data_IF_896910876978
#
_entry.id   IF_896910876978
#
_cell.length_a   1.000
_cell.length_b   1.000
_cell.length_c   1.000
_cell.angle_alpha   90.00
_cell.angle_beta   90.00
_cell.angle_gamma   90.00
#
_symmetry.space_group_name_H-M   'P 1'
#
loop_
_entity.id
_entity.type
_entity.pdbx_description
1 polymer ?
#
# COMPACT_ATOMS: atom_id res chain seq x y z
N UNK A 1 -1.31 0.84 22.58
CA UNK A 1 -0.35 1.32 22.18
C UNK A 1 0.49 0.79 21.63
N UNK A 2 1.88 0.58 21.05
CA UNK A 2 2.85 -0.51 21.08
C UNK A 2 3.95 -0.05 20.04
N UNK A 3 5.05 0.05 21.35
CA UNK A 3 5.89 0.54 21.11
C UNK A 3 6.93 -0.08 19.95
N UNK A 4 7.57 0.46 18.86
CA UNK A 4 8.11 -0.25 17.96
C UNK A 4 9.44 -0.69 18.20
N UNK A 5 10.21 -0.31 19.23
CA UNK A 5 11.60 -0.56 19.95
C UNK A 5 11.19 -1.38 20.41
N UNK A 6 10.66 -1.93 21.19
CA UNK A 6 10.14 -3.29 21.96
C UNK A 6 9.23 -4.24 21.55
N UNK A 7 8.62 -3.87 19.98
CA UNK A 7 7.77 -4.65 19.89
C UNK A 7 7.88 -6.53 19.91
N UNK A 8 7.08 -7.00 20.44
CA UNK A 8 7.10 -8.53 20.48
C UNK A 8 6.21 -9.45 19.90
N UNK A 9 6.22 -10.48 19.43
CA UNK A 9 5.28 -11.38 19.09
C UNK A 9 3.91 -11.32 19.81
N UNK A 10 3.25 -10.87 21.56
CA UNK A 10 2.09 -10.45 21.69
C UNK A 10 1.62 -9.60 20.93
N UNK A 11 2.23 -8.42 20.83
CA UNK A 11 2.13 -7.08 19.86
C UNK A 11 1.58 -7.49 18.56
N UNK A 12 2.60 -8.12 18.10
CA UNK A 12 2.07 -8.97 16.86
C UNK A 12 0.90 -9.07 16.80
N UNK A 13 0.76 -10.44 17.95
CA UNK A 13 -0.92 -11.28 17.72
C UNK A 13 -1.99 -10.54 18.40
N UNK A 14 -1.72 -9.31 19.22
CA UNK A 14 -2.64 -7.96 19.71
C UNK A 14 -3.28 -7.39 18.53
N UNK A 15 -2.29 -6.99 17.85
CA UNK A 15 -2.41 -5.28 16.73
C UNK A 15 -3.13 -6.25 15.39
N UNK A 16 -2.65 -7.27 14.83
CA UNK A 16 -3.50 -8.00 14.11
C UNK A 16 -4.82 -8.95 13.82
N UNK A 17 -5.03 -9.13 15.38
CA UNK A 17 -6.35 -9.36 15.62
C UNK A 17 -7.19 -8.20 15.86
N UNK A 18 -6.53 -7.25 16.51
CA UNK A 18 -7.55 -5.62 16.27
C UNK A 18 -7.85 -5.21 14.59
N UNK A 19 -6.82 -5.28 13.70
CA UNK A 19 -6.96 -5.20 12.89
C UNK A 19 -7.46 -5.69 11.33
N UNK A 20 -8.11 -6.93 11.83
CA UNK A 20 -8.81 -8.05 11.32
C UNK A 20 -10.41 -7.40 11.58
N UNK A 21 -10.19 -7.07 12.48
CA UNK A 21 -11.57 -6.76 13.40
C UNK A 21 -12.10 -5.49 12.89
N UNK A 22 -11.31 -4.29 12.25
CA UNK A 22 -11.78 -3.25 11.98
C UNK A 22 -12.42 -3.18 10.55
N UNK A 23 -12.29 -4.39 9.59
CA UNK A 23 -13.30 -4.68 8.70
C UNK A 23 -14.46 -5.02 9.23
N UNK A 24 -14.74 -5.05 10.64
CA UNK A 24 -16.19 -5.53 10.68
C UNK A 24 -17.46 -4.25 11.01
N UNK A 25 -18.04 -4.86 10.61
CA UNK A 25 -18.83 -3.30 10.15
C UNK A 25 -18.87 -2.27 9.02
N UNK A 26 -17.80 -2.55 8.20
CA UNK A 26 -17.13 -1.40 7.47
C UNK A 26 -18.53 -1.17 6.18
N UNK A 27 -18.63 0.39 5.60
CA UNK A 27 -19.41 0.57 4.65
C UNK A 27 -18.75 0.13 3.51
N UNK A 28 -17.66 -0.10 3.53
CA UNK A 28 -17.01 -0.12 1.96
C UNK A 28 -15.33 -0.76 2.22
N UNK A 29 -14.97 -1.00 1.39
CA UNK A 29 -13.22 -1.91 1.32
C UNK A 29 -12.58 -0.29 1.78
N UNK A 30 -13.00 1.02 1.34
CA UNK A 30 -12.09 2.49 1.58
C UNK A 30 -12.28 3.00 2.91
N UNK A 31 -13.67 1.83 3.30
CA UNK A 31 -14.01 2.89 4.94
C UNK A 31 -13.34 1.74 5.57
N UNK A 32 -12.89 0.14 5.73
CA UNK A 32 -12.69 -0.35 6.27
C UNK A 32 -10.73 -0.27 6.02
N UNK A 33 -10.44 0.32 4.88
CA UNK A 33 -8.97 0.62 4.90
C UNK A 33 -8.26 2.17 5.94
N UNK A 34 -9.63 2.87 5.92
CA UNK A 34 -9.46 3.91 6.40
C UNK A 34 -9.42 3.43 7.83
N UNK A 35 -10.03 2.99 8.13
CA UNK A 35 -10.13 2.38 10.05
C UNK A 35 -8.75 1.94 10.07
N UNK A 36 -7.70 0.84 9.22
CA UNK A 36 -6.86 0.46 9.15
C UNK A 36 -5.86 1.28 9.42
N UNK A 37 -5.71 2.16 8.72
CA UNK A 37 -4.36 3.28 8.35
C UNK A 37 -4.22 4.34 9.74
N UNK A 38 -5.82 4.48 10.38
CA UNK A 38 -5.59 5.41 11.33
C UNK A 38 -5.50 4.49 12.90
N UNK A 39 -5.83 3.83 12.78
CA UNK A 39 -5.32 2.59 13.98
C UNK A 39 -3.64 2.37 13.80
N UNK A 40 -3.26 1.73 13.16
CA UNK A 40 -1.73 1.75 13.02
C UNK A 40 -1.18 2.90 13.15
N UNK A 41 -1.39 4.31 12.36
CA UNK A 41 -0.74 5.53 12.70
C UNK A 41 -0.95 5.94 14.17
N UNK A 42 -2.19 5.85 14.99
CA UNK A 42 -1.99 6.13 16.09
C UNK A 42 -1.81 5.48 16.91
N UNK A 43 -1.37 3.87 16.75
CA UNK A 43 -0.87 2.83 18.02
C UNK A 43 0.36 2.19 17.57
N UNK A 44 0.75 2.66 16.65
CA UNK A 44 2.38 2.17 16.53
C UNK A 44 3.30 3.68 16.89
N UNK A 45 4.07 3.53 18.07
CA UNK A 45 4.64 4.81 18.54
C UNK A 45 6.49 3.88 18.80
N UNK A 46 7.33 5.32 19.25
CA UNK A 46 8.56 5.16 19.26
C UNK A 46 8.65 5.22 20.85
N UNK A 47 9.33 4.98 21.36
CA UNK A 47 10.13 5.36 22.45
C UNK A 47 9.12 5.76 24.20
N UNK A 48 9.57 6.23 25.37
CA UNK A 48 8.65 6.15 26.36
C UNK A 48 7.58 7.51 26.02
N UNK A 49 8.20 8.76 24.70
CA UNK A 49 7.19 9.61 24.95
C UNK A 49 5.96 9.78 23.74
N UNK A 50 5.83 8.21 23.34
CA UNK A 50 4.64 8.11 22.74
C UNK A 50 4.61 8.60 21.18
N UNK A 51 5.39 9.04 20.98
CA UNK A 51 5.61 9.97 19.67
C UNK A 51 4.88 8.58 18.51
N UNK A 52 4.20 9.38 16.96
CA UNK A 52 4.19 8.26 16.39
C UNK A 52 4.92 7.80 15.80
N UNK A 53 4.95 6.48 15.78
CA UNK A 53 6.31 5.89 14.92
C UNK A 53 6.48 6.10 13.02
N UNK A 54 5.11 6.22 12.51
CA UNK A 54 5.01 6.43 11.12
C UNK A 54 4.58 7.70 11.07
N UNK A 55 5.35 8.48 10.15
CA UNK A 55 5.18 9.85 9.41
C UNK A 55 3.60 9.56 8.42
N UNK A 56 3.86 8.37 7.83
CA UNK A 56 2.71 8.26 7.25
C UNK A 56 2.48 6.89 6.72
N UNK A 57 1.07 6.32 6.72
CA UNK A 57 0.36 5.09 6.77
C UNK A 57 -0.42 4.66 5.30
N UNK A 58 -0.36 4.32 4.62
CA UNK A 58 -0.63 4.16 3.14
C UNK A 58 -1.64 2.61 2.94
N UNK A 59 -2.42 2.73 2.55
CA UNK A 59 -3.03 1.27 2.19
C UNK A 59 -3.48 1.09 0.73
N UNK A 60 -2.98 0.27 -0.41
CA UNK A 60 -3.42 0.25 -1.62
C UNK A 60 -3.32 -0.87 -1.77
N UNK A 61 -4.66 -0.94 -2.85
CA UNK A 61 -5.13 -2.16 -3.57
C UNK A 61 -5.15 -1.67 -5.10
N UNK A 62 -5.04 -3.33 -5.86
CA UNK A 62 -5.47 -3.31 -7.29
C UNK A 62 -6.54 -3.37 -7.63
N UNK A 63 -6.88 -2.61 -8.62
CA UNK A 63 -8.25 -2.32 -9.24
C UNK A 63 -8.33 -2.53 -10.84
N UNK A 64 -9.35 -3.86 -11.70
CA UNK A 64 -9.23 -3.34 -13.33
C UNK A 64 -9.35 -2.20 -13.45
N UNK A 65 -9.21 -1.50 -14.56
CA UNK A 65 -9.09 -0.42 -14.95
C UNK A 65 -10.97 -0.19 -14.96
N UNK A 66 -11.83 -0.90 -15.85
CA UNK A 66 -12.29 -1.35 -16.33
C UNK A 66 -13.75 -0.34 -14.84
N UNK A 67 -13.14 -0.85 -13.70
CA UNK A 67 -14.11 -0.71 -12.28
C UNK A 67 -13.46 0.44 -11.91
N UNK A 68 -12.31 1.09 -12.33
CA UNK A 68 -12.36 2.57 -11.63
C UNK A 68 -13.24 3.55 -11.69
N UNK A 69 -13.03 4.56 -10.69
CA UNK A 69 -14.39 5.44 -10.83
C UNK A 69 -13.51 6.74 -12.50
N UNK A 70 -14.28 7.37 -13.12
CA UNK A 70 -14.24 8.40 -14.10
C UNK A 70 -13.14 8.76 -13.79
N UNK A 71 -13.02 9.69 -12.85
CA UNK A 71 -11.78 10.44 -12.17
C UNK A 71 -10.76 9.66 -12.02
N UNK A 72 -10.47 8.57 -11.62
CA UNK A 72 -9.65 7.34 -11.19
C UNK A 72 -9.11 6.81 -12.77
N UNK A 73 -10.06 6.79 -13.89
CA UNK A 73 -9.87 6.04 -15.19
C UNK A 73 -9.08 7.51 -16.26
N UNK A 74 -9.23 8.84 -16.23
CA UNK A 74 -9.47 9.69 -16.45
C UNK A 74 -7.23 10.05 -16.07
N UNK A 75 -7.17 10.10 -14.59
CA UNK A 75 -5.73 9.81 -14.14
C UNK A 75 -4.75 8.42 -14.87
N UNK A 76 -4.94 7.68 -15.35
CA UNK A 76 -4.41 6.66 -15.51
C UNK A 76 -4.45 6.89 -17.07
N UNK A 77 -5.29 7.29 -18.11
CA UNK A 77 -5.64 7.55 -19.39
C UNK A 77 -4.08 8.76 -19.24
N UNK A 78 -4.26 9.79 -18.65
CA UNK A 78 -3.03 11.07 -18.84
C UNK A 78 -1.81 10.23 -18.32
N UNK A 79 -1.13 9.11 -17.66
CA UNK A 79 -0.28 8.25 -17.67
C UNK A 79 0.29 7.36 -18.89
N UNK A 80 -0.82 7.06 -19.35
CA UNK A 80 -1.07 5.77 -20.56
C UNK A 80 -0.37 6.67 -21.65
N UNK A 81 -0.81 8.08 -21.56
CA UNK A 81 -0.60 9.04 -23.10
C UNK A 81 -1.21 8.27 -24.00
N UNK A 82 -0.12 8.15 -25.26
CA UNK A 82 -1.00 7.53 -26.60
C UNK A 82 -1.85 6.02 -26.32
N UNK A 83 -1.68 5.54 -25.64
CA UNK A 83 -1.55 3.80 -25.34
C UNK A 83 -3.26 3.38 -24.77
N UNK A 84 -4.02 3.02 -25.46
CA UNK A 84 -5.21 2.95 -24.93
C UNK A 84 -5.44 1.68 -24.16
N UNK A 85 -6.03 1.82 -22.66
CA UNK A 85 -6.23 1.73 -21.47
C UNK A 85 -7.03 0.13 -21.87
N UNK A 86 -6.44 -1.30 -21.39
CA UNK A 86 -7.51 -2.48 -21.53
C UNK A 86 -8.06 -2.15 -20.04
N UNK A 87 -9.53 -2.57 -20.03
CA UNK A 87 -10.49 -2.71 -19.42
C UNK A 87 -9.70 -4.05 -18.16
N UNK A 88 -9.03 -4.71 -18.26
CA UNK A 88 -8.19 -5.90 -17.15
C UNK A 88 -7.42 -5.32 -16.98
N UNK A 89 -6.33 -4.01 -17.02
CA UNK A 89 -5.42 -4.24 -16.67
C UNK A 89 -5.04 -3.44 -15.16
N UNK A 90 -4.55 -4.31 -14.44
CA UNK A 90 -4.56 -3.75 -13.25
C UNK A 90 -4.08 -2.55 -13.13
N UNK A 91 -4.50 -1.83 -11.61
CA UNK A 91 -4.22 -0.56 -11.42
C UNK A 91 -4.27 -0.59 -10.10
N UNK A 92 -3.10 0.03 -9.37
CA UNK A 92 -2.56 0.15 -8.00
C UNK A 92 -2.94 1.44 -7.53
N UNK A 93 -4.19 1.23 -6.49
CA UNK A 93 -5.04 2.44 -6.12
C UNK A 93 -4.79 3.04 -4.71
N UNK A 94 -4.83 3.74 -4.28
CA UNK A 94 -4.43 4.31 -3.24
C UNK A 94 -6.16 4.70 -2.28
N UNK A 95 -6.47 3.59 -1.39
CA UNK A 95 -7.84 3.91 -0.98
C UNK A 95 -8.09 4.08 0.40
N UNK A 96 -6.70 4.46 1.49
CA UNK A 96 -6.42 5.07 2.68
C UNK A 96 -5.23 5.72 2.62
N UNK A 97 -5.23 6.57 3.23
CA UNK A 97 -4.22 7.72 3.74
C UNK A 97 -3.69 8.06 5.10
N UNK A 98 -3.00 7.97 6.03
CA UNK A 98 -2.89 8.84 7.28
C UNK A 98 -1.43 9.22 7.61
N UNK A 99 -1.72 10.21 7.85
CA UNK A 99 -0.44 10.81 8.40
C UNK A 99 -0.26 12.00 8.84
N UNK A 100 0.74 12.66 9.32
CA UNK A 100 1.76 13.96 9.99
C UNK A 100 1.02 15.24 9.07
N UNK A 101 0.45 15.26 7.65
CA UNK A 101 -0.04 17.02 7.38
C UNK A 101 -1.61 16.00 7.05
N UNK A 102 -2.05 17.41 7.45
CA UNK A 102 -3.90 17.19 7.33
C UNK A 102 -4.06 16.83 5.53
N UNK A 103 -3.38 17.62 4.87
CA UNK A 103 -3.44 17.06 3.34
C UNK A 103 -3.19 15.60 2.91
N UNK A 104 -2.65 14.86 4.09
CA UNK A 104 -2.38 13.15 3.52
C UNK A 104 -3.45 12.53 3.96
N UNK A 105 -4.07 12.68 4.73
CA UNK A 105 -5.46 12.14 4.94
C UNK A 105 -6.59 11.93 4.27
N UNK A 106 -6.40 12.83 3.26
CA UNK A 106 -7.65 12.54 1.81
C UNK A 106 -6.90 11.59 0.69
N UNK A 107 -7.21 10.70 0.29
CA UNK A 107 -6.73 9.93 -0.86
C UNK A 107 -6.87 10.79 -2.12
N UNK A 108 -7.74 11.75 -2.38
CA UNK A 108 -8.76 12.19 -3.48
C UNK A 108 -7.49 13.51 -3.38
N UNK A 109 -6.46 13.98 -2.20
CA UNK A 109 -5.67 15.01 -2.90
C UNK A 109 -4.34 14.38 -2.75
N UNK A 110 -3.48 13.02 -2.96
CA UNK A 110 -2.83 12.52 -3.16
C UNK A 110 -2.16 13.30 -4.88
N UNK A 111 -1.44 13.27 -4.98
CA UNK A 111 -0.77 14.50 -6.19
C UNK A 111 -0.35 13.12 -7.29
N UNK A 112 0.46 12.08 -6.52
CA UNK A 112 1.18 11.15 -7.63
C UNK A 112 1.02 9.49 -7.13
N UNK A 113 -0.11 9.38 -6.13
CA UNK A 113 0.28 7.90 -6.18
C UNK A 113 -1.92 7.45 -5.86
N UNK A 114 -2.53 8.52 -6.48
CA UNK A 114 -4.01 8.11 -6.47
C UNK A 114 -4.11 6.84 -7.12
N UNK A 115 -3.58 6.65 -8.66
CA UNK A 115 -4.11 5.72 -9.48
C UNK A 115 -2.47 5.29 -10.25
N UNK A 116 -2.53 4.30 -10.45
CA UNK A 116 -1.25 3.59 -11.02
C UNK A 116 -1.43 2.75 -11.63
N UNK A 117 -1.09 2.58 -13.05
CA UNK A 117 -1.76 1.86 -14.08
C UNK A 117 -0.18 0.43 -14.30
N UNK A 118 -0.77 -0.52 -13.99
CA UNK A 118 0.60 -1.41 -14.04
C UNK A 118 0.41 -2.48 -15.18
N UNK A 119 0.99 -1.74 -16.39
CA UNK A 119 0.90 -2.23 -18.12
C UNK A 119 2.48 -2.93 -18.56
N UNK A 120 2.45 -3.55 -17.30
CA UNK A 120 3.50 -4.41 -17.31
C UNK A 120 4.92 -3.64 -16.80
N UNK A 121 6.26 -4.30 -16.88
CA UNK A 121 7.43 -4.35 -16.28
C UNK A 121 7.96 -3.49 -16.36
N UNK A 122 8.25 -2.28 -17.82
CA UNK A 122 8.50 -1.02 -17.51
C UNK A 122 7.60 0.34 -17.10
N UNK A 123 6.41 -0.31 -16.28
CA UNK A 123 5.76 0.33 -15.51
C UNK A 123 6.33 0.71 -14.08
N UNK A 124 6.38 -0.58 -13.45
CA UNK A 124 6.94 -0.44 -12.42
C UNK A 124 8.33 -0.31 -12.14
N UNK A 125 9.34 -0.33 -13.28
CA UNK A 125 10.45 0.62 -13.09
C UNK A 125 10.61 2.08 -12.83
N UNK A 126 9.65 2.95 -13.56
CA UNK A 126 9.11 3.86 -12.75
C UNK A 126 8.80 4.11 -11.59
N UNK A 127 9.02 3.28 -10.49
CA UNK A 127 8.09 2.83 -9.70
C UNK A 127 9.21 2.41 -8.37
N UNK A 128 10.58 2.91 -8.20
CA UNK A 128 11.23 1.62 -7.13
C UNK A 128 10.76 1.14 -6.18
N UNK A 129 9.83 2.09 -5.39
CA UNK A 129 9.58 1.54 -4.05
C UNK A 129 8.52 0.37 -4.52
N UNK A 130 7.49 0.42 -5.48
CA UNK A 130 6.62 -0.96 -5.61
C UNK A 130 7.41 -1.79 -6.07
N UNK A 131 8.83 -1.97 -6.99
CA UNK A 131 9.09 -2.85 -7.67
C UNK A 131 10.08 -4.13 -6.70
N UNK A 132 10.52 -2.50 -5.48
CA UNK A 132 10.77 -3.46 -4.25
C UNK A 132 9.87 -4.38 -3.71
N UNK A 133 8.63 -3.86 -3.43
CA UNK A 133 7.70 -4.50 -3.20
C UNK A 133 6.95 -5.87 -3.70
N UNK A 134 7.37 -5.49 -5.38
CA UNK A 134 6.62 -7.17 -6.09
C UNK A 134 7.26 -7.80 -5.82
N UNK A 135 8.97 -7.38 -6.10
CA UNK A 135 10.47 -8.35 -6.06
C UNK A 135 9.71 -8.89 -4.56
N UNK A 136 9.73 -8.27 -3.09
CA UNK A 136 9.73 -8.95 -1.93
C UNK A 136 8.97 -9.98 -1.54
N UNK A 137 7.89 -9.54 -2.79
CA UNK A 137 6.70 -10.51 -2.06
C UNK A 137 6.48 -11.50 -3.24
N UNK A 138 7.37 -11.56 -3.99
CA UNK A 138 8.19 -12.81 -4.64
C UNK A 138 6.36 -12.97 -5.73
N UNK A 139 5.88 -11.61 -5.81
CA UNK A 139 4.51 -11.48 -7.26
C UNK A 139 4.94 -11.26 -8.36
N UNK A 140 4.94 -12.32 -9.53
CA UNK A 140 5.29 -11.95 -10.97
C UNK A 140 3.88 -11.23 -11.35
N UNK A 141 4.46 -10.23 -12.43
CA UNK A 141 3.65 -9.20 -13.16
C UNK A 141 2.61 -10.20 -13.88
N UNK A 142 3.02 -11.24 -14.96
CA UNK A 142 2.02 -12.30 -15.60
C UNK A 142 1.13 -12.66 -14.68
N UNK A 143 1.36 -12.90 -13.42
CA UNK A 143 0.17 -14.00 -12.18
C UNK A 143 -1.18 -13.10 -12.05
N UNK A 144 -0.78 -11.23 -12.21
CA UNK A 144 -1.47 -9.92 -12.06
C UNK A 144 -2.87 -10.59 -13.17
N UNK A 145 -2.54 -10.57 -14.60
CA UNK A 145 -3.11 -10.77 -15.66
C UNK A 145 -3.99 -11.57 -15.94
N UNK A 146 -3.19 -12.86 -15.18
CA UNK A 146 -4.13 -14.36 -15.57
C UNK A 146 -4.79 -14.66 -14.58
N UNK A 147 -5.38 -14.14 -13.52
CA UNK A 147 -5.76 -14.25 -12.27
C UNK A 147 -7.45 -14.38 -12.34
N UNK A 148 -8.11 -15.35 -13.11
CA UNK A 148 -9.35 -15.69 -13.18
C UNK A 148 -9.15 -17.24 -12.23
N UNK A 149 -10.51 -16.58 -11.48
CA UNK A 149 -10.95 -17.63 -10.45
C UNK A 149 -11.07 -19.02 -11.36
N UNK A 150 -10.63 -20.21 -10.61
CA UNK A 150 -11.07 -21.72 -9.73
C UNK A 150 -10.36 -22.55 -9.42
N UNK A 151 -9.31 -22.66 -8.95
CA UNK A 151 -8.28 -23.88 -8.77
C UNK A 151 -7.19 -23.66 -7.84
N UNK A 152 -7.19 -22.43 -7.36
CA UNK A 152 -5.61 -22.28 -6.54
C UNK A 152 -5.97 -22.23 -5.08
N UNK A 153 -6.86 -22.11 -4.22
CA UNK A 153 -6.80 -21.89 -2.87
C UNK A 153 -5.80 -21.80 -2.08
N UNK A 154 -4.83 -23.11 -2.27
CA UNK A 154 -3.32 -23.36 -1.56
C UNK A 154 -2.85 -22.19 -1.81
N UNK A 155 -2.28 -21.88 -3.11
CA UNK A 155 -0.79 -20.83 -3.60
C UNK A 155 -0.89 -19.42 -2.91
N UNK A 156 -2.81 -18.85 -2.33
CA UNK A 156 -2.96 -17.93 -2.00
C UNK A 156 -2.39 -17.67 -0.45
N UNK A 157 -2.58 -19.23 0.40
CA UNK A 157 -2.14 -18.77 2.06
C UNK A 157 -0.42 -18.46 2.02
N UNK A 158 0.63 -18.64 1.02
CA UNK A 158 1.86 -18.16 1.26
C UNK A 158 2.09 -16.87 0.61
N UNK A 159 1.04 -16.24 0.13
CA UNK A 159 1.92 -14.78 -0.72
C UNK A 159 0.98 -13.43 0.37
N UNK A 160 1.58 -13.97 1.46
CA UNK A 160 0.78 -12.65 2.65
C UNK A 160 2.93 -12.49 2.68
N UNK A 161 3.52 -11.37 2.61
CA UNK A 161 4.95 -10.73 2.32
C UNK A 161 5.06 -9.38 2.76
N UNK A 162 6.21 -9.05 3.52
CA UNK A 162 6.88 -7.85 4.23
C UNK A 162 7.84 -7.41 3.26
N UNK A 163 8.05 -6.38 2.81
CA UNK A 163 9.12 -5.66 2.71
C UNK A 163 9.61 -4.29 3.34
N UNK A 164 10.82 -4.53 3.56
CA UNK A 164 11.37 -3.43 4.31
C UNK A 164 12.72 -2.77 3.73
N UNK A 165 12.69 -1.16 3.81
CA UNK A 165 13.57 -0.66 3.77
C UNK A 165 14.76 0.40 4.40
N UNK A 166 15.41 -0.87 5.45
CA UNK A 166 16.20 -0.01 6.45
C UNK A 166 16.58 1.01 7.13
N UNK A 167 16.93 1.74 5.60
CA UNK A 167 17.53 3.72 5.39
C UNK A 167 16.49 3.99 4.33
N UNK A 168 15.78 5.00 4.70
CA UNK A 168 15.07 5.86 4.11
C UNK A 168 16.08 6.64 3.06
N UNK A 169 16.37 7.35 3.90
CA UNK A 169 17.98 8.84 3.43
C UNK A 169 19.00 7.81 2.23
N UNK A 170 18.08 9.09 1.11
CA UNK A 170 19.43 8.62 0.16
C UNK A 170 18.79 7.37 -0.68
N UNK A 171 18.31 6.87 -0.37
CA UNK A 171 17.74 5.26 -0.86
C UNK A 171 16.83 5.14 -2.14
N UNK A 172 17.67 4.87 -3.55
CA UNK A 172 17.21 4.75 -4.77
C UNK A 172 15.44 3.92 -4.75
N UNK A 173 14.67 3.64 -3.25
CA UNK A 173 13.73 2.94 -3.50
C UNK A 173 12.52 3.77 -2.78
N UNK A 174 13.24 4.72 -2.20
CA UNK A 174 12.14 5.43 -1.16
C UNK A 174 12.11 6.86 -2.06
N UNK A 175 10.72 6.98 -2.64
CA UNK A 175 10.71 8.18 -3.70
C UNK A 175 10.46 9.86 -1.93
N UNK A 176 10.56 10.98 -3.13
CA UNK A 176 10.33 12.27 -2.31
C UNK A 176 11.30 12.45 -1.26
N UNK A 177 12.36 12.11 -1.27
CA UNK A 177 13.92 12.56 -0.63
C UNK A 177 13.29 14.26 -0.04
N UNK A 178 13.56 15.09 -0.86
CA UNK A 178 13.51 16.82 -0.50
C UNK A 178 12.22 17.25 0.01
N UNK A 179 11.38 16.74 -0.77
CA UNK A 179 9.73 17.11 0.34
C UNK A 179 9.19 16.38 1.22
N UNK A 180 9.86 15.05 1.21
CA UNK A 180 9.46 14.34 2.79
C UNK A 180 10.18 13.18 3.30
N UNK A 181 10.77 12.98 2.68
CA UNK A 181 12.40 11.56 3.89
C UNK A 181 12.79 12.75 4.65
N UNK A 182 13.38 13.75 3.90
CA UNK A 182 14.49 14.47 4.59
C UNK A 182 13.56 15.53 5.63
N UNK A 183 12.53 16.11 5.11
CA UNK A 183 11.87 17.43 6.04
C UNK A 183 11.07 16.70 7.43
N UNK A 184 10.75 15.37 7.11
CA UNK A 184 10.05 14.54 8.18
C UNK A 184 10.90 13.34 8.99
N UNK A 185 12.14 13.82 8.71
CA UNK A 185 13.21 12.38 9.22
C UNK A 185 12.95 11.15 8.98
N UNK A 186 12.25 11.03 7.82
CA UNK A 186 11.90 9.28 7.82
C UNK A 186 13.20 8.31 8.22
N UNK A 187 13.32 7.11 8.66
CA UNK A 187 14.26 6.23 8.91
C UNK A 187 14.28 5.10 7.87
N UNK A 188 13.08 4.46 7.74
CA UNK A 188 13.06 3.45 7.17
C UNK A 188 11.50 3.03 6.36
N UNK A 189 11.10 2.32 5.71
CA UNK A 189 10.16 1.86 5.65
C UNK A 189 9.57 0.58 5.37
N UNK A 190 8.78 -0.01 5.79
CA UNK A 190 8.28 -0.84 5.99
C UNK A 190 6.85 -1.22 5.06
N UNK A 191 6.76 -2.17 4.54
CA UNK A 191 5.24 -2.41 4.48
C UNK A 191 4.53 -4.18 3.83
N UNK A 192 3.44 -4.21 3.97
CA UNK A 192 3.08 -5.62 4.28
C UNK A 192 2.03 -5.82 3.21
N UNK A 193 1.59 -6.81 2.47
CA UNK A 193 0.32 -7.15 1.86
C UNK A 193 0.80 -8.44 0.87
N UNK A 194 -0.66 -9.08 0.06
CA UNK A 194 -0.89 -9.93 -0.68
C UNK A 194 -1.74 -10.15 -1.47
N UNK A 195 -2.19 -11.15 -1.78
CA UNK A 195 -2.71 -11.82 -2.93
C UNK A 195 -4.50 -11.90 -2.47
N UNK A 196 -5.39 -11.20 -2.56
CA UNK A 196 -6.89 -11.61 -2.28
C UNK A 196 -7.00 -12.33 -3.25
N UNK A 197 -8.33 -13.66 -2.60
CA UNK A 197 -8.68 -14.41 -3.47
C UNK A 197 -9.46 -13.90 -4.30
N UNK A 198 -9.57 -13.14 -4.94
CA UNK A 198 -10.53 -11.70 -5.78
C UNK A 198 -9.22 -12.19 -7.23
N UNK A 199 -7.91 -12.40 -7.09
CA UNK A 199 -6.70 -12.00 -7.49
C UNK A 199 -6.31 -10.47 -7.76
N UNK A 200 -6.88 -9.98 -6.63
CA UNK A 200 -6.37 -8.36 -6.16
C UNK A 200 -5.74 -8.78 -5.50
N UNK A 201 -3.86 -7.57 -5.28
CA UNK A 201 -3.06 -6.95 -4.86
C UNK A 201 -3.54 -6.09 -3.34
N UNK A 202 -2.88 -5.98 -2.72
CA UNK A 202 -3.43 -4.86 -1.14
C UNK A 202 -2.00 -5.05 -0.96
N UNK A 203 -1.60 -3.09 -0.22
CA UNK A 203 -0.50 -3.45 0.09
C UNK A 203 -0.53 -2.18 1.24
N UNK A 204 -0.25 -2.51 2.77
CA UNK A 204 0.20 -1.74 3.10
C UNK A 204 1.63 -1.18 3.19
N UNK A 205 1.61 0.07 3.76
CA UNK A 205 3.04 0.92 4.00
C UNK A 205 2.83 1.74 4.90
N UNK A 206 4.13 1.81 5.67
CA UNK A 206 4.17 2.71 6.88
C UNK A 206 5.67 3.63 7.01
#
# INVERSE_FOLDING_TARGET
>A
MFDLSAFRLPDMALCSTTVRRLGEGAASIEDAAGRITRYLYANLTTGPDDEPACVLVRLFKTHPYGRLSPELQALVDARLGDKPANPGMKCLTLLASTGAVDGWNNPAQSSRFRAIPLSGPDALATLPMFSQLFAQFHIDLPFLENASSSLLLDQYATTFNAFYVPQALNSPYVPGQEDFVIPFGVQSVLGCGGILPTGEMFALIL
#
